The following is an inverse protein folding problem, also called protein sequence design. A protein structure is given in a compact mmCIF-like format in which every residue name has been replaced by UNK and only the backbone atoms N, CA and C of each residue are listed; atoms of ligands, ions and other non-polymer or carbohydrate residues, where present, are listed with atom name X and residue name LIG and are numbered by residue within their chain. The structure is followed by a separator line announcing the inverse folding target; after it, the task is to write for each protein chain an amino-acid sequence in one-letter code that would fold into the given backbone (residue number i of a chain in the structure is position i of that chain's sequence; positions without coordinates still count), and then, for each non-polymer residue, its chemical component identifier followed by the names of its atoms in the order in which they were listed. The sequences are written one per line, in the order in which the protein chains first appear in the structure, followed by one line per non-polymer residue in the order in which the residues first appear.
data_IF_003655971230
#
_entry.id   IF_003655971230
#
_cell.length_a   1.000
_cell.length_b   1.000
_cell.length_c   1.000
_cell.angle_alpha   90.00
_cell.angle_beta   90.00
_cell.angle_gamma   90.00
#
_symmetry.space_group_name_H-M   'P 1'
#
loop_
_entity.id
_entity.type
_entity.pdbx_description
1 polymer ?
#
# COMPACT_ATOMS: atom_id res chain seq x y z
N UNK A 1 3.57 12.54 -9.56
CA UNK A 1 2.89 11.04 -8.81
C UNK A 1 1.99 11.57 -7.71
N UNK A 2 0.37 11.02 -7.61
CA UNK A 2 -0.71 11.46 -6.60
C UNK A 2 0.13 11.18 -5.27
N UNK A 3 -0.57 12.04 -4.04
CA UNK A 3 0.60 11.78 -3.10
C UNK A 3 0.16 10.33 -1.89
N UNK A 4 -0.75 9.67 -2.91
CA UNK A 4 -1.04 7.91 -2.78
C UNK A 4 -0.20 7.09 -3.25
N UNK A 5 0.65 7.54 -4.91
CA UNK A 5 0.88 6.75 -5.48
C UNK A 5 2.13 6.87 -4.44
N UNK A 6 3.16 7.57 -4.56
CA UNK A 6 4.32 7.99 -3.68
C UNK A 6 4.25 6.84 -2.47
N UNK A 7 3.38 7.37 -1.72
CA UNK A 7 3.04 6.44 -0.53
C UNK A 7 3.65 5.29 -0.51
N UNK A 8 2.59 4.80 -1.66
CA UNK A 8 2.27 3.40 -1.63
C UNK A 8 4.02 2.39 -2.56
N UNK A 9 4.31 3.62 -3.03
CA UNK A 9 5.75 2.95 -3.91
C UNK A 9 7.12 3.14 -2.52
N UNK A 10 6.55 4.70 -2.03
CA UNK A 10 7.85 4.52 -0.79
C UNK A 10 7.96 3.40 0.15
N UNK A 11 6.51 3.23 0.40
CA UNK A 11 6.35 2.10 1.90
C UNK A 11 7.03 0.46 1.15
N UNK A 12 6.69 0.58 -0.52
CA UNK A 12 7.30 -0.98 -0.72
C UNK A 12 8.38 -0.82 -0.76
N UNK A 13 8.90 0.46 -1.49
CA UNK A 13 10.45 0.03 -1.37
C UNK A 13 11.08 -0.20 -0.07
N UNK A 14 10.58 0.84 0.60
CA UNK A 14 11.19 0.37 2.26
C UNK A 14 11.26 -1.21 2.53
N UNK A 15 9.96 -1.62 2.15
CA UNK A 15 9.80 -3.22 1.82
C UNK A 15 11.21 -3.97 1.69
N UNK A 16 11.11 -3.90 0.07
CA UNK A 16 12.24 -4.23 -0.66
C UNK A 16 13.25 -4.45 -0.11
N UNK A 17 13.84 -3.25 0.67
CA UNK A 17 15.34 -2.70 1.16
C UNK A 17 14.90 -3.79 2.50
N UNK A 18 14.05 -3.73 3.52
CA UNK A 18 13.89 -4.21 4.49
C UNK A 18 14.20 -5.94 4.02
N UNK A 19 13.51 -6.34 3.63
CA UNK A 19 13.08 -7.92 3.38
C UNK A 19 14.96 -8.38 2.74
N UNK A 20 15.89 -7.35 1.71
CA UNK A 20 16.73 -7.61 0.87
C UNK A 20 17.85 -7.99 2.35
N UNK A 21 17.62 -6.88 2.93
CA UNK A 21 18.42 -6.69 4.36
C UNK A 21 18.58 -7.88 5.19
N UNK A 22 17.29 -8.48 5.27
CA UNK A 22 17.06 -9.47 6.50
C UNK A 22 18.07 -10.67 5.34
N UNK A 23 17.44 -10.93 4.85
CA UNK A 23 17.98 -12.04 3.88
C UNK A 23 19.53 -11.95 3.54
N UNK A 24 20.34 -10.86 3.14
CA UNK A 24 21.84 -11.23 2.84
C UNK A 24 22.06 -10.96 4.17
N UNK A 25 21.54 -11.02 6.12
CA UNK A 25 21.89 -10.68 7.27
C UNK A 25 22.58 -9.47 7.21
N UNK A 26 22.80 -8.56 6.56
CA UNK A 26 23.52 -7.62 6.79
C UNK A 26 22.88 -6.37 7.54
N UNK A 27 23.74 -5.03 7.98
CA UNK A 27 23.02 -3.73 8.48
C UNK A 27 21.94 -4.26 10.03
N UNK A 28 22.19 -4.77 10.68
CA UNK A 28 21.39 -4.83 11.79
C UNK A 28 20.75 -4.19 12.06
N UNK A 29 21.18 -3.06 12.60
CA UNK A 29 20.79 -1.38 12.81
C UNK A 29 19.64 -1.35 12.04
N UNK A 30 20.24 -0.86 10.78
CA UNK A 30 18.80 -0.51 9.70
C UNK A 30 17.86 -1.59 10.27
N UNK A 31 17.78 -2.93 10.38
CA UNK A 31 16.63 -4.20 10.37
C UNK A 31 16.01 -3.29 11.75
N UNK A 32 16.50 -3.45 12.02
CA UNK A 32 15.07 -2.87 13.65
C UNK A 32 15.04 -1.70 13.82
N UNK A 33 15.66 -0.52 12.98
CA UNK A 33 14.86 0.60 12.43
C UNK A 33 13.28 0.56 11.93
N UNK A 34 13.61 -0.25 10.69
CA UNK A 34 12.72 -0.87 9.43
C UNK A 34 11.70 -1.23 9.91
N UNK A 35 12.00 -2.23 11.29
CA UNK A 35 11.18 -3.15 12.48
C UNK A 35 10.25 -2.33 12.99
N UNK A 36 10.87 -1.37 13.46
CA UNK A 36 9.99 -0.18 14.31
C UNK A 36 9.35 0.40 13.22
N UNK A 37 9.71 1.12 12.49
CA UNK A 37 9.42 2.33 11.52
C UNK A 37 8.04 1.78 10.79
N UNK A 38 8.19 0.46 10.75
CA UNK A 38 7.43 -0.44 9.55
C UNK A 38 5.63 -0.57 9.52
N UNK A 39 5.09 -0.51 10.97
CA UNK A 39 3.49 0.04 11.32
C UNK A 39 3.54 1.07 11.00
N UNK A 40 3.97 2.15 11.53
CA UNK A 40 3.87 3.15 11.20
C UNK A 40 3.59 4.18 10.00
N UNK A 41 4.63 3.44 8.79
CA UNK A 41 4.73 3.41 7.65
C UNK A 41 3.94 3.18 6.84
N UNK A 42 2.95 1.58 7.55
CA UNK A 42 1.81 1.29 7.02
C UNK A 42 0.97 1.93 7.27
N UNK A 43 0.26 2.28 8.81
CA UNK A 43 -0.42 3.43 8.89
C UNK A 43 -0.59 4.35 8.21
N UNK A 44 0.65 5.32 7.94
CA UNK A 44 0.68 6.55 6.91
C UNK A 44 -0.03 6.23 5.43
N UNK A 45 0.81 5.65 5.07
CA UNK A 45 0.15 4.89 3.89
C UNK A 45 -1.24 4.86 3.88
N UNK A 46 -1.66 4.20 4.30
CA UNK A 46 -3.09 3.72 4.69
C UNK A 46 -4.16 4.70 4.64
N UNK A 47 -3.71 5.63 5.35
CA UNK A 47 -4.23 7.00 5.53
C UNK A 47 -3.94 7.91 4.54
N UNK A 48 -2.83 7.97 3.85
CA UNK A 48 -2.69 8.78 2.87
C UNK A 48 -3.60 8.30 1.23
N UNK A 49 -3.89 7.39 1.41
CA UNK A 49 -4.99 6.42 0.02
C UNK A 49 -6.31 6.75 0.49
N UNK A 50 -6.54 6.73 1.86
CA UNK A 50 -8.51 6.65 2.32
C UNK A 50 -8.54 8.64 2.34
N UNK A 51 -7.30 8.83 2.06
CA UNK A 51 -7.82 10.53 2.56
C UNK A 51 -7.81 10.97 0.91
N UNK A 52 -7.30 10.10 -0.23
CA UNK A 52 -6.96 10.60 -1.48
C UNK A 52 -8.44 11.37 -2.33
N UNK A 53 -8.19 12.34 -2.61
CA UNK A 53 -9.48 12.76 -3.50
C UNK A 53 -9.33 11.89 -5.03
N UNK A 54 -9.98 10.75 -4.65
CA UNK A 54 -10.34 9.91 -5.85
C UNK A 54 -11.91 9.96 -5.75
N UNK A 55 -12.30 9.94 -7.25
CA UNK A 55 -13.63 9.80 -7.37
C UNK A 55 -14.17 8.46 -7.59
N UNK A 56 -14.49 8.38 -6.36
CA UNK A 56 -15.00 6.34 -6.68
C UNK A 56 -16.80 7.13 -7.40
N UNK A 57 -16.87 6.13 -8.74
CA UNK A 57 -17.65 6.01 -9.63
C UNK A 57 -18.57 4.89 -9.39
N UNK A 58 -18.13 3.97 -8.74
CA UNK A 58 -19.11 2.50 -8.68
C UNK A 58 -18.83 2.41 -7.00
N UNK A 59 -20.45 1.94 -6.56
CA UNK A 59 -20.42 1.51 -4.94
C UNK A 59 -19.59 0.46 -5.12
N UNK A 60 -19.33 -0.25 -3.38
CA UNK A 60 -19.17 -1.59 -2.94
C UNK A 60 -20.03 -2.37 -3.49
N UNK A 61 -21.28 -2.34 -3.17
CA UNK A 61 -22.14 -3.19 -3.87
C UNK A 61 -21.97 -3.79 -5.61
N UNK A 62 -21.59 -2.74 -6.38
CA UNK A 62 -21.73 -2.46 -7.88
C UNK A 62 -20.68 -3.36 -7.71
N UNK A 63 -19.13 -3.93 -7.38
CA UNK A 63 -18.07 -3.69 -7.92
C UNK A 63 -17.35 -5.16 -6.25
N UNK A 64 -18.38 -5.71 -5.64
CA UNK A 64 -18.07 -6.55 -4.29
C UNK A 64 -16.64 -7.94 -5.11
N UNK A 65 -17.30 -8.40 -5.97
CA UNK A 65 -16.02 -9.43 -6.60
C UNK A 65 -16.28 -9.01 -8.34
N UNK A 66 -16.02 -7.90 -8.46
CA UNK A 66 -16.09 -8.00 -10.28
C UNK A 66 -14.84 -7.13 -10.95
N UNK A 67 -13.97 -7.85 -11.35
CA UNK A 67 -12.54 -7.79 -11.93
C UNK A 67 -12.28 -7.04 -12.86
N UNK A 68 -13.81 -6.89 -14.09
CA UNK A 68 -14.25 -6.54 -15.02
C UNK A 68 -15.27 -6.00 -15.29
N UNK A 69 -15.42 -5.35 -16.07
CA UNK A 69 -16.88 -3.86 -16.06
C UNK A 69 -18.04 -5.23 -16.44
N UNK A 70 -17.68 -6.34 -17.67
CA UNK A 70 -18.69 -6.68 -18.00
C UNK A 70 -19.59 -8.22 -16.90
N UNK A 71 -18.75 -8.26 -15.91
CA UNK A 71 -19.50 -8.84 -14.78
C UNK A 71 -20.23 -8.18 -13.59
N UNK A 72 -20.56 -6.66 -14.36
CA UNK A 72 -21.41 -6.12 -13.86
C UNK A 72 -22.91 -7.21 -13.63
N UNK A 73 -23.29 -7.26 -12.41
CA UNK A 73 -24.90 -7.34 -12.02
C UNK A 73 -25.89 -6.95 -12.90
N UNK A 74 -26.67 -6.98 -14.17
CA UNK A 74 -27.67 -6.81 -14.42
C UNK A 74 -28.78 -6.91 -13.53
N UNK A 75 -29.31 -6.09 -13.11
CA UNK A 75 -30.80 -5.92 -13.04
C UNK A 75 -31.72 -6.52 -13.80
#
# INVERSE_FOLDING_TARGET
MRNYEFAVGFVTGALIIFVTLIQLNVALPLIWLLFIAGPFLVLWMVWTVLIAPIKIEETFEEQWYQDRPDMRRTE
#
